data_IF_822112234974
#
_entry.id   IF_822112234974
#
_cell.length_a   1.000
_cell.length_b   1.000
_cell.length_c   1.000
_cell.angle_alpha   90.00
_cell.angle_beta   90.00
_cell.angle_gamma   90.00
#
_symmetry.space_group_name_H-M   'P 1'
#
loop_
_entity.id
_entity.type
_entity.pdbx_description
1 polymer ?
#
# COMPACT_ATOMS: atom_id res chain seq x y z
N UNK A 1 3.59 -36.91 72.81
CA UNK A 1 3.66 -35.49 72.97
C UNK A 1 4.98 -35.45 72.24
N UNK A 2 4.79 -34.15 71.45
CA UNK A 2 5.96 -33.41 70.29
C UNK A 2 5.92 -34.25 69.13
N UNK A 3 5.48 -33.62 67.97
CA UNK A 3 5.47 -32.20 66.94
C UNK A 3 6.49 -31.84 67.02
N UNK A 4 6.98 -31.34 65.54
CA UNK A 4 7.58 -30.72 65.15
C UNK A 4 8.83 -30.85 64.28
N UNK A 5 9.60 -30.76 63.33
CA UNK A 5 9.05 -30.01 61.91
C UNK A 5 10.22 -30.04 61.40
N UNK A 6 10.09 -30.90 59.61
CA UNK A 6 10.86 -30.48 58.74
C UNK A 6 10.06 -29.97 57.42
N UNK A 7 9.37 -29.38 57.73
CA UNK A 7 8.19 -28.66 56.19
C UNK A 7 8.83 -27.79 56.07
N UNK A 8 9.78 -27.13 55.04
CA UNK A 8 10.19 -25.94 54.87
C UNK A 8 10.28 -26.07 53.18
N UNK A 9 9.71 -25.49 52.30
CA UNK A 9 9.71 -25.08 51.28
C UNK A 9 10.65 -25.59 49.92
N UNK A 10 9.58 -26.07 49.18
CA UNK A 10 9.63 -26.27 47.35
C UNK A 10 7.84 -25.37 47.25
N UNK A 11 7.49 -24.45 47.53
CA UNK A 11 6.54 -24.13 46.89
C UNK A 11 6.89 -22.66 46.80
N UNK A 12 7.21 -22.67 45.32
CA UNK A 12 6.94 -21.39 44.42
C UNK A 12 7.32 -21.57 42.92
N UNK A 13 6.52 -21.44 41.98
CA UNK A 13 6.48 -21.52 40.62
C UNK A 13 6.52 -22.88 39.96
N UNK A 14 4.97 -22.82 39.90
CA UNK A 14 4.45 -23.66 39.03
C UNK A 14 2.78 -23.37 38.17
N UNK A 15 2.78 -21.90 38.13
CA UNK A 15 1.36 -21.36 38.17
C UNK A 15 0.93 -20.12 37.70
N UNK A 16 1.92 -19.92 36.61
CA UNK A 16 1.74 -19.11 35.26
C UNK A 16 1.94 -19.36 34.28
N UNK A 17 1.46 -20.71 33.41
CA UNK A 17 1.61 -21.21 32.35
C UNK A 17 0.28 -21.30 31.83
N UNK A 18 -0.71 -20.34 32.03
CA UNK A 18 -2.37 -20.47 31.82
C UNK A 18 -2.70 -18.92 31.13
N UNK A 19 -1.65 -18.26 30.83
CA UNK A 19 -1.52 -17.13 30.00
C UNK A 19 -0.67 -17.01 29.23
N UNK A 20 -0.93 -17.54 27.56
CA UNK A 20 -0.45 -17.20 26.49
C UNK A 20 -0.96 -17.89 25.72
N UNK A 21 -1.91 -18.50 25.22
CA UNK A 21 -2.68 -19.15 24.59
C UNK A 21 -4.06 -18.15 23.83
N UNK A 22 -3.92 -16.55 24.44
CA UNK A 22 -4.73 -15.79 23.99
C UNK A 22 -3.78 -14.68 23.38
N UNK A 23 -2.53 -14.73 22.81
CA UNK A 23 -1.94 -13.52 22.78
C UNK A 23 -1.96 -13.65 20.73
N UNK A 24 -2.41 -12.41 20.54
CA UNK A 24 -1.98 -12.22 19.21
C UNK A 24 -2.78 -12.54 18.24
N UNK A 25 -4.44 -12.50 18.54
CA UNK A 25 -5.06 -12.12 16.91
C UNK A 25 -4.29 -11.79 16.22
N UNK A 26 -3.93 -11.81 14.83
CA UNK A 26 -2.92 -11.44 14.16
C UNK A 26 -3.78 -9.80 13.88
N UNK A 27 -2.29 -9.31 13.77
CA UNK A 27 -2.84 -7.62 13.36
C UNK A 27 -3.88 -7.55 12.38
N UNK A 28 -4.02 -8.23 11.25
CA UNK A 28 -4.94 -7.82 9.98
C UNK A 28 -6.37 -8.65 10.34
N UNK A 29 -6.18 -9.53 11.52
CA UNK A 29 -8.00 -9.90 12.08
C UNK A 29 -7.94 -8.45 13.15
N UNK A 30 -7.35 -7.95 13.48
CA UNK A 30 -7.80 -7.01 14.70
C UNK A 30 -8.23 -5.61 13.81
N UNK A 31 -7.05 -5.76 12.51
CA UNK A 31 -7.21 -4.30 11.81
C UNK A 31 -8.43 -4.40 11.17
N UNK A 32 -9.71 -5.52 10.66
CA UNK A 32 -10.80 -6.06 10.02
C UNK A 32 -11.61 -5.84 10.98
N UNK A 33 -11.43 -6.23 12.29
CA UNK A 33 -12.18 -5.76 13.58
C UNK A 33 -12.97 -4.12 13.55
N UNK A 34 -11.80 -3.95 13.45
CA UNK A 34 -11.96 -2.19 13.46
C UNK A 34 -12.46 -1.50 12.39
N UNK A 35 -12.31 -2.27 11.03
CA UNK A 35 -13.38 -1.57 10.11
C UNK A 35 -14.55 -1.90 10.10
N UNK A 36 -14.95 -2.70 10.67
CA UNK A 36 -16.60 -3.43 10.83
C UNK A 36 -17.08 -2.74 12.10
N UNK A 37 -16.63 -2.32 13.18
CA UNK A 37 -16.62 -1.86 14.14
C UNK A 37 -16.90 0.00 13.80
N UNK A 38 -16.37 0.42 12.86
CA UNK A 38 -16.50 1.68 12.68
C UNK A 38 -17.19 1.73 11.56
N UNK A 39 -17.73 0.89 10.67
CA UNK A 39 -18.30 0.48 9.29
C UNK A 39 -19.93 0.80 10.05
N UNK A 40 -20.58 1.54 8.75
CA UNK A 40 -22.19 1.36 9.03
C UNK A 40 -22.92 0.20 9.09
N UNK A 41 -21.92 -1.10 9.44
CA UNK A 41 -22.72 -1.86 8.95
C UNK A 41 -21.88 -2.98 10.75
N UNK A 42 -21.69 -3.04 11.65
CA UNK A 42 -20.85 -3.06 12.71
C UNK A 42 -21.36 -4.67 13.15
N UNK A 43 -22.88 -5.08 12.38
CA UNK A 43 -22.99 -6.90 13.22
C UNK A 43 -22.10 -7.40 11.94
N UNK A 44 -21.53 -7.45 11.56
CA UNK A 44 -20.52 -8.35 10.43
C UNK A 44 -19.83 -9.14 11.01
N UNK A 45 -19.34 -10.37 10.28
CA UNK A 45 -18.31 -11.12 10.46
C UNK A 45 -16.75 -10.55 9.86
N UNK A 46 -15.88 -10.93 10.71
CA UNK A 46 -14.53 -10.31 9.98
C UNK A 46 -14.07 -11.25 8.64
N UNK A 47 -14.99 -12.46 8.24
CA UNK A 47 -14.85 -13.40 7.05
C UNK A 47 -15.50 -12.35 6.29
N UNK A 48 -16.59 -11.29 6.57
CA UNK A 48 -17.01 -10.62 5.01
C UNK A 48 -15.69 -9.33 4.62
N UNK A 49 -14.69 -9.33 5.13
CA UNK A 49 -13.55 -8.44 5.09
C UNK A 49 -12.33 -9.18 4.41
N UNK A 50 -12.99 -10.58 4.02
CA UNK A 50 -11.51 -11.90 3.81
C UNK A 50 -10.85 -11.07 2.21
N UNK A 51 -11.92 -10.17 1.01
CA UNK A 51 -11.00 -9.40 0.43
C UNK A 51 -9.66 -7.96 0.65
N UNK A 52 -10.43 -7.68 1.71
CA UNK A 52 -9.59 -6.14 2.64
C UNK A 52 -8.25 -6.88 2.87
N UNK A 53 -6.99 -6.22 2.72
CA UNK A 53 -5.58 -6.31 2.86
C UNK A 53 -5.21 -5.81 4.21
N UNK A 54 -4.89 -6.41 5.06
CA UNK A 54 -4.06 -6.04 6.16
C UNK A 54 -2.50 -5.70 6.14
N UNK A 55 -1.97 -5.10 7.03
CA UNK A 55 -0.29 -4.46 6.47
C UNK A 55 0.68 -5.73 6.38
N UNK A 56 -0.13 -6.89 7.22
CA UNK A 56 0.80 -8.26 7.40
C UNK A 56 0.92 -8.93 6.04
N UNK A 57 -0.65 -9.31 5.43
CA UNK A 57 -1.09 -9.64 4.06
C UNK A 57 -0.43 -8.68 3.15
N UNK A 58 -0.30 -7.38 3.22
CA UNK A 58 0.15 -6.45 2.05
C UNK A 58 1.78 -7.05 2.21
N UNK A 59 2.71 -7.20 3.08
CA UNK A 59 4.00 -7.57 3.22
C UNK A 59 4.30 -8.54 2.35
N UNK A 60 3.26 -9.03 2.40
CA UNK A 60 3.79 -10.93 1.68
C UNK A 60 3.35 -10.85 0.51
N UNK A 61 2.22 -10.19 0.05
CA UNK A 61 1.78 -9.84 -1.64
C UNK A 61 2.96 -9.13 -2.07
N UNK A 62 3.40 -7.62 -1.47
CA UNK A 62 4.76 -6.94 -2.12
C UNK A 62 6.29 -7.49 -2.32
N UNK A 63 6.04 -8.22 -1.14
CA UNK A 63 7.22 -9.24 -1.14
C UNK A 63 7.40 -10.43 -2.30
N UNK A 64 6.54 -10.65 -2.32
CA UNK A 64 5.93 -12.00 -4.00
C UNK A 64 6.07 -11.32 -4.78
N UNK A 65 5.78 -9.93 -5.32
CA UNK A 65 5.79 -9.32 -6.60
C UNK A 65 7.18 -8.28 -6.37
N UNK A 66 8.06 -7.97 -5.28
CA UNK A 66 9.27 -6.86 -5.35
C UNK A 66 10.21 -7.20 -6.71
N UNK A 67 10.45 -8.55 -7.51
CA UNK A 67 11.37 -8.60 -8.36
C UNK A 67 10.33 -8.62 -9.62
N UNK A 68 9.53 -8.53 -9.25
CA UNK A 68 8.17 -9.09 -10.59
C UNK A 68 7.80 -7.90 -11.26
N UNK A 69 8.13 -7.47 -11.84
CA UNK A 69 7.71 -6.17 -13.00
C UNK A 69 6.48 -6.63 -13.37
N UNK A 70 6.14 -7.45 -14.35
CA UNK A 70 5.20 -7.94 -14.97
C UNK A 70 3.88 -8.15 -14.02
N UNK A 71 4.02 -8.26 -12.86
CA UNK A 71 3.02 -8.37 -11.83
C UNK A 71 2.38 -7.06 -11.63
N UNK A 72 3.15 -5.65 -12.30
CA UNK A 72 2.80 -4.58 -12.15
C UNK A 72 2.19 -3.25 -13.21
N UNK A 73 2.88 -4.45 -14.25
CA UNK A 73 2.97 -3.41 -15.74
C UNK A 73 2.21 -4.37 -16.51
N UNK A 74 1.73 -3.43 -17.55
CA UNK A 74 0.87 -3.66 -18.94
C UNK A 74 1.76 -3.70 -19.93
N UNK A 75 2.19 -4.86 -20.58
CA UNK A 75 3.54 -5.29 -21.50
C UNK A 75 4.39 -4.93 -21.58
N UNK A 76 5.11 -5.26 -22.22
CA UNK A 76 7.22 -5.31 -22.33
C UNK A 76 7.42 -4.24 -23.83
N UNK A 77 6.26 -4.36 -24.28
CA UNK A 77 6.75 -3.67 -26.21
C UNK A 77 5.69 -2.97 -26.40
N UNK A 78 4.65 -3.24 -26.57
CA UNK A 78 3.44 -2.49 -27.43
C UNK A 78 2.35 -1.80 -26.56
N UNK A 79 1.55 -0.81 -26.53
CA UNK A 79 0.02 -0.16 -25.69
C UNK A 79 -1.06 -0.83 -26.58
N UNK A 80 -0.73 -2.23 -26.10
CA UNK A 80 -2.03 -3.29 -26.24
C UNK A 80 -2.45 -4.10 -24.48
N UNK A 81 -2.89 -3.06 -23.88
CA UNK A 81 -3.37 -3.65 -22.79
C UNK A 81 -4.25 -5.30 -22.46
N UNK A 82 -5.16 -5.26 -23.87
CA UNK A 82 -5.72 -6.45 -23.36
C UNK A 82 -5.21 -7.49 -23.13
N UNK A 83 -4.09 -7.74 -23.95
CA UNK A 83 -3.10 -8.97 -23.91
C UNK A 83 -2.56 -9.37 -22.82
N UNK A 84 -2.38 -8.23 -22.27
CA UNK A 84 -1.71 -8.53 -20.53
C UNK A 84 -2.32 -8.94 -19.55
N UNK A 85 -3.94 -7.81 -19.77
CA UNK A 85 -5.16 -8.48 -18.84
C UNK A 85 -5.74 -9.56 -19.16
N UNK A 86 -5.62 -10.40 -20.86
CA UNK A 86 -5.79 -11.36 -21.09
C UNK A 86 -5.18 -12.62 -20.41
N UNK A 87 -3.57 -12.90 -20.70
CA UNK A 87 -3.28 -13.37 -20.20
C UNK A 87 -2.65 -13.77 -18.24
N UNK A 88 -3.39 -12.78 -17.88
CA UNK A 88 -3.27 -12.44 -16.39
C UNK A 88 -2.17 -12.59 -15.75
N UNK A 89 -1.01 -11.50 -16.43
CA UNK A 89 0.08 -11.85 -15.97
C UNK A 89 0.13 -10.42 -14.78
N UNK A 90 -0.64 -9.46 -15.01
CA UNK A 90 -0.88 -8.35 -13.77
C UNK A 90 -1.74 -8.77 -12.86
N UNK A 91 -0.64 -8.50 -11.68
CA UNK A 91 -1.22 -9.36 -10.26
C UNK A 91 -1.64 -8.20 -9.50
N UNK A 92 -1.13 -6.89 -9.60
CA UNK A 92 -1.30 -6.05 -8.22
C UNK A 92 -1.23 -4.77 -9.41
N UNK A 93 -2.32 -3.85 -8.56
CA UNK A 93 -1.65 -1.99 -9.18
C UNK A 93 -2.09 -1.41 -8.06
N UNK A 94 -1.40 -1.10 -7.57
CA UNK A 94 -1.56 0.09 -5.58
C UNK A 94 -1.44 1.21 -6.08
N UNK A 95 -2.21 1.85 -7.27
CA UNK A 95 -2.35 3.38 -7.09
C UNK A 95 -3.46 3.42 -8.05
N UNK A 96 -4.48 3.78 -7.72
CA UNK A 96 -6.06 3.89 -8.23
C UNK A 96 -6.53 5.40 -8.60
N UNK A 97 -7.13 6.13 -8.56
CA UNK A 97 -8.38 6.81 -8.30
C UNK A 97 -9.52 6.58 -8.97
N UNK A 98 -10.80 7.41 -7.88
CA UNK A 98 -11.82 6.97 -8.19
C UNK A 98 -12.86 8.53 -7.78
N UNK A 99 -13.75 8.71 -8.33
CA UNK A 99 -14.30 10.27 -8.09
C UNK A 99 -14.65 10.42 -6.63
N UNK A 100 -14.07 10.03 -5.77
CA UNK A 100 -13.77 10.78 -4.70
C UNK A 100 -12.31 11.17 -4.38
N UNK A 101 -11.74 11.28 -5.74
CA UNK A 101 -10.90 12.05 -5.57
C UNK A 101 -10.81 13.08 -6.78
N UNK A 102 -9.49 12.48 -8.19
CA UNK A 102 -10.31 13.06 -9.21
C UNK A 102 -10.22 11.65 -10.86
N UNK A 103 -10.57 10.65 -10.14
CA UNK A 103 -10.49 9.27 -11.20
C UNK A 103 -11.67 9.46 -11.60
N UNK A 104 -11.93 8.88 -12.90
CA UNK A 104 -13.45 8.65 -13.37
C UNK A 104 -14.46 7.77 -13.32
N UNK A 105 -13.37 6.63 -12.70
CA UNK A 105 -15.06 4.98 -11.76
C UNK A 105 -15.48 5.65 -10.57
N UNK A 106 -16.28 5.53 -10.45
CA UNK A 106 -16.85 4.83 -9.07
C UNK A 106 -15.67 3.89 -8.13
N UNK A 107 -16.09 4.20 -6.82
CA UNK A 107 -15.67 3.10 -6.21
C UNK A 107 -15.81 1.38 -6.44
N UNK A 108 -17.40 1.85 -6.53
CA UNK A 108 -18.20 0.45 -7.24
C UNK A 108 -17.95 -0.24 -8.52
N UNK A 109 -17.34 0.81 -9.30
CA UNK A 109 -17.46 0.20 -10.62
C UNK A 109 -15.88 -0.33 -10.84
N UNK A 110 -14.69 0.27 -10.45
CA UNK A 110 -13.44 -0.07 -10.19
C UNK A 110 -13.50 -1.57 -9.49
N UNK A 111 -14.20 -1.77 -8.24
CA UNK A 111 -14.08 -2.90 -7.31
C UNK A 111 -14.73 -3.35 -8.46
N UNK A 112 -15.89 -3.50 -9.45
CA UNK A 112 -16.59 -4.62 -10.15
C UNK A 112 -15.68 -4.94 -11.24
N UNK A 113 -14.95 -4.29 -11.70
CA UNK A 113 -13.90 -4.43 -12.58
C UNK A 113 -12.55 -5.44 -12.37
N UNK A 114 -12.30 -4.68 -10.95
CA UNK A 114 -11.22 -5.76 -10.45
C UNK A 114 -11.65 -7.33 -9.65
N UNK A 115 -12.63 -7.26 -9.35
CA UNK A 115 -13.70 -7.81 -9.17
C UNK A 115 -14.09 -9.63 -10.48
N UNK A 116 -14.42 -9.08 -11.33
CA UNK A 116 -14.52 -9.72 -12.86
C UNK A 116 -12.83 -10.05 -13.40
N UNK A 117 -11.89 -9.20 -13.40
CA UNK A 117 -10.67 -9.48 -13.31
C UNK A 117 -9.99 -10.86 -12.72
N UNK A 118 -9.94 -10.83 -11.34
CA UNK A 118 -9.77 -11.81 -10.11
C UNK A 118 -10.54 -12.81 -10.63
N UNK A 119 -11.89 -12.97 -10.84
CA UNK A 119 -12.65 -14.17 -10.99
C UNK A 119 -12.03 -15.08 -12.34
N UNK A 120 -11.28 -14.11 -13.46
CA UNK A 120 -11.26 -14.64 -14.59
C UNK A 120 -9.43 -15.24 -14.05
N UNK A 121 -8.80 -14.51 -13.44
CA UNK A 121 -7.32 -15.02 -13.50
C UNK A 121 -7.38 -15.91 -12.03
N UNK A 122 -8.02 -16.01 -11.06
CA UNK A 122 -8.56 -17.34 -10.27
C UNK A 122 -8.89 -18.28 -11.31
N UNK A 123 -9.83 -18.49 -12.01
CA UNK A 123 -10.34 -19.45 -12.86
C UNK A 123 -8.77 -20.11 -13.78
N UNK A 124 -8.11 -19.62 -14.27
CA UNK A 124 -7.07 -19.62 -15.26
C UNK A 124 -5.63 -19.76 -14.52
N UNK A 125 -6.00 -20.29 -12.99
CA UNK A 125 -4.58 -19.83 -12.37
C UNK A 125 -4.88 -20.42 -11.51
N UNK A 126 -5.33 -21.99 -10.46
CA UNK A 126 -5.89 -21.79 -9.81
C UNK A 126 -5.51 -21.88 -8.41
N UNK A 127 -4.18 -22.51 -8.66
CA UNK A 127 -3.13 -21.87 -7.28
C UNK A 127 -2.53 -20.82 -6.69
N UNK A 128 -3.09 -19.95 -7.96
CA UNK A 128 -2.64 -18.31 -7.54
C UNK A 128 -3.29 -17.93 -6.29
N UNK A 129 -2.79 -17.69 -5.27
CA UNK A 129 -2.99 -17.27 -3.98
C UNK A 129 -4.15 -15.69 -4.12
N UNK A 130 -3.31 -14.93 -5.18
CA UNK A 130 -3.63 -13.39 -5.06
C UNK A 130 -4.05 -13.28 -6.89
N UNK A 131 -4.85 -13.71 -7.29
CA UNK A 131 -5.25 -13.58 -8.51
C UNK A 131 -5.20 -12.06 -9.17
N UNK A 132 -6.19 -10.75 -7.77
CA UNK A 132 -5.70 -9.65 -8.30
C UNK A 132 -5.77 -9.01 -7.31
N UNK A 133 -4.87 -8.17 -7.27
CA UNK A 133 -4.45 -7.26 -5.66
C UNK A 133 -5.07 -5.47 -6.16
N UNK A 134 -5.57 -4.53 -5.67
CA UNK A 134 -6.13 -3.55 -6.03
C UNK A 134 -5.76 -2.61 -5.52
N UNK A 135 -5.04 -1.23 -5.00
CA UNK A 135 -5.17 -0.65 -4.21
C UNK A 135 -6.29 1.05 -4.44
N UNK A 136 -7.14 1.22 -3.55
CA UNK A 136 -7.29 2.66 -3.89
C UNK A 136 -6.82 3.82 -3.05
N UNK A 137 -6.07 5.13 -4.11
CA UNK A 137 -5.59 5.48 -3.08
C UNK A 137 -5.60 7.22 -3.51
N UNK A 138 -7.04 7.47 -3.74
CA UNK A 138 -8.01 8.67 -3.52
C UNK A 138 -6.69 10.09 -3.02
N UNK A 139 -6.15 11.31 -3.97
CA UNK A 139 -5.47 11.88 -3.33
C UNK A 139 -6.21 12.47 -1.96
N UNK A 140 -5.77 12.90 -0.91
CA UNK A 140 -5.67 13.16 0.03
C UNK A 140 -7.27 13.23 0.59
N UNK A 141 -7.97 12.17 0.57
CA UNK A 141 -9.29 11.66 1.10
C UNK A 141 -8.55 10.01 1.17
N UNK A 142 -9.78 9.89 2.47
CA UNK A 142 -9.81 8.51 2.40
C UNK A 142 -11.62 7.56 2.35
N UNK A 143 -12.89 8.61 1.49
CA UNK A 143 -13.61 8.19 1.90
C UNK A 143 -13.87 7.59 0.34
N UNK A 144 -12.98 6.97 -0.65
CA UNK A 144 -13.73 5.96 -1.48
C UNK A 144 -13.30 4.65 -0.58
N UNK A 145 -12.03 4.60 0.35
CA UNK A 145 -11.49 3.43 1.03
C UNK A 145 -13.43 2.80 2.11
N UNK A 146 -13.87 4.03 2.71
CA UNK A 146 -14.78 3.50 3.42
C UNK A 146 -16.07 3.26 2.70
N UNK A 147 -16.16 3.86 1.46
CA UNK A 147 -17.14 3.51 0.67
C UNK A 147 -16.89 1.74 0.10
N UNK A 148 -15.41 1.72 -0.13
CA UNK A 148 -15.34 0.13 -0.53
C UNK A 148 -15.46 -1.18 0.45
N UNK A 149 -14.96 -0.67 1.42
CA UNK A 149 -15.49 -1.29 3.28
C UNK A 149 -17.10 -1.60 2.80
N UNK A 150 -18.26 -0.74 2.84
CA UNK A 150 -19.51 -1.16 3.16
C UNK A 150 -20.03 -2.05 1.34
N UNK A 151 -19.18 -1.46 0.12
CA UNK A 151 -19.72 -2.04 -0.52
C UNK A 151 -19.44 -3.53 -0.79
N UNK A 152 -17.88 -4.09 -0.05
CA UNK A 152 -17.60 -5.79 0.43
C UNK A 152 -18.35 -5.75 0.97
N UNK A 153 -18.91 -5.47 2.38
CA UNK A 153 -19.56 -5.86 3.89
C UNK A 153 -21.20 -6.19 3.20
N UNK A 154 -21.57 -5.36 1.94
CA UNK A 154 -22.71 -5.50 1.17
C UNK A 154 -23.09 -7.11 0.80
N UNK A 155 -21.81 -7.53 0.13
CA UNK A 155 -21.90 -8.70 -0.76
C UNK A 155 -20.42 -9.19 -1.00
N UNK A 156 -19.82 -9.67 0.07
CA UNK A 156 -18.54 -10.41 0.57
C UNK A 156 -18.04 -11.16 -0.66
N UNK A 157 -19.29 -12.35 -1.16
CA UNK A 157 -19.30 -13.27 -1.64
C UNK A 157 -18.64 -13.23 -3.57
N UNK A 158 -19.53 -11.94 -3.84
CA UNK A 158 -18.84 -11.09 -4.86
C UNK A 158 -17.30 -10.92 -5.18
N UNK A 159 -16.53 -10.00 -3.85
CA UNK A 159 -15.03 -10.10 -3.90
C UNK A 159 -14.21 -11.26 -3.36
N UNK A 160 -14.60 -12.33 -3.55
CA UNK A 160 -13.61 -13.54 -2.60
C UNK A 160 -12.87 -13.81 -3.39
N UNK A 161 -12.55 -13.37 -4.65
CA UNK A 161 -11.35 -13.54 -5.46
C UNK A 161 -10.32 -12.29 -5.09
N UNK A 162 -11.01 -11.60 -5.17
CA UNK A 162 -10.36 -9.54 -5.22
C UNK A 162 -9.57 -9.67 -3.77
N UNK A 163 -8.41 -9.00 -4.17
CA UNK A 163 -7.49 -8.02 -2.96
C UNK A 163 -7.68 -6.69 -2.72
N UNK A 164 -8.00 -5.80 -1.56
CA UNK A 164 -8.30 -4.99 -1.58
C UNK A 164 -7.40 -4.15 -0.94
N UNK A 165 -6.72 -2.91 -0.94
CA UNK A 165 -6.07 -2.45 -0.36
C UNK A 165 -6.25 -1.28 0.20
N UNK A 166 -6.97 -0.88 1.32
CA UNK A 166 -7.37 0.48 1.49
C UNK A 166 -5.82 1.19 1.57
N UNK A 167 -6.15 2.54 1.37
CA UNK A 167 -5.13 3.81 0.98
C UNK A 167 -5.65 5.22 0.70
N UNK A 168 -4.26 5.68 0.61
CA UNK A 168 -4.63 7.53 0.39
C UNK A 168 -2.97 7.57 -0.42
N UNK A 169 -3.17 8.56 -1.57
CA UNK A 169 -2.15 9.41 -2.26
C UNK A 169 -2.36 10.63 -1.61
N UNK A 170 -0.92 11.18 -0.75
CA UNK A 170 -1.08 12.41 -0.35
C UNK A 170 0.25 13.22 -0.76
N UNK A 171 -0.47 14.15 -1.35
CA UNK A 171 0.64 15.52 -1.84
C UNK A 171 1.85 15.91 -0.75
N UNK A 172 2.93 16.26 -1.01
CA UNK A 172 3.62 16.56 -0.33
C UNK A 172 4.60 17.29 -0.83
N UNK A 173 5.67 18.30 -0.48
CA UNK A 173 6.91 18.54 -0.64
C UNK A 173 8.17 18.59 -0.25
N UNK A 174 9.15 18.64 -0.66
CA UNK A 174 10.45 18.87 0.10
C UNK A 174 11.16 19.64 -0.45
N UNK A 175 11.69 20.59 0.97
CA UNK A 175 12.07 22.31 0.53
C UNK A 175 13.50 22.07 -0.35
N UNK A 176 13.92 21.40 0.54
CA UNK A 176 15.44 21.49 -0.22
C UNK A 176 16.38 19.68 0.16
N UNK A 177 17.17 19.56 -0.66
CA UNK A 177 18.03 18.72 -0.96
C UNK A 177 19.17 18.77 -1.38
N UNK A 178 20.35 17.87 -1.46
CA UNK A 178 21.85 18.33 -1.66
C UNK A 178 21.84 18.50 -3.68
N UNK A 179 20.16 17.34 -4.06
CA UNK A 179 20.27 17.09 -5.64
C UNK A 179 19.60 18.58 -5.87
N UNK A 180 19.52 19.60 -5.01
CA UNK A 180 17.65 20.36 -5.56
C UNK A 180 17.87 21.60 -4.65
N UNK A 181 17.64 22.52 -5.48
CA UNK A 181 18.23 23.73 -5.11
C UNK A 181 16.75 24.47 -4.66
N UNK A 182 15.53 24.19 -4.96
CA UNK A 182 14.00 24.68 -4.94
C UNK A 182 13.44 24.18 -4.44
N UNK A 183 11.98 24.11 -3.96
CA UNK A 183 11.06 23.14 -3.30
C UNK A 183 10.31 22.34 -4.34
N UNK A 184 10.19 21.03 -4.58
CA UNK A 184 9.69 20.14 -5.16
C UNK A 184 8.66 19.56 -4.42
N UNK A 185 7.40 19.09 -5.65
CA UNK A 185 6.43 18.09 -5.01
C UNK A 185 6.94 16.66 -5.11
N UNK A 186 6.47 16.05 -3.99
CA UNK A 186 6.14 14.72 -4.24
C UNK A 186 5.29 13.75 -3.35
N UNK A 187 4.47 12.72 -4.07
CA UNK A 187 3.42 11.92 -3.98
C UNK A 187 3.40 10.86 -2.81
N UNK A 188 3.07 10.99 -1.97
CA UNK A 188 3.59 9.38 -0.97
C UNK A 188 2.13 8.67 -0.76
N UNK A 189 2.46 7.02 -0.58
CA UNK A 189 1.03 6.59 -0.74
C UNK A 189 1.34 6.09 0.87
N UNK A 190 -0.11 6.07 1.39
CA UNK A 190 -0.68 5.14 2.22
C UNK A 190 -1.30 3.96 2.53
N UNK A 191 -0.69 3.20 2.61
CA UNK A 191 -1.09 1.65 2.02
C UNK A 191 -1.71 0.68 3.41
N UNK A 192 -3.02 0.33 3.31
CA UNK A 192 -3.44 -0.76 4.56
C UNK A 192 -3.66 0.42 5.39
N UNK A 193 -4.33 1.63 5.09
CA UNK A 193 -4.33 2.31 6.50
C UNK A 193 -6.11 1.83 7.11
N UNK A 194 -5.90 2.71 8.42
CA UNK A 194 -7.65 2.32 8.74
C UNK A 194 -8.81 3.74 8.09
N UNK A 195 -9.56 3.70 7.24
CA UNK A 195 -9.89 4.80 6.56
C UNK A 195 -10.58 6.11 7.82
N UNK A 196 -11.28 5.33 8.85
CA UNK A 196 -11.96 6.05 9.74
C UNK A 196 -10.72 6.66 10.73
N UNK A 197 -9.48 6.70 10.71
CA UNK A 197 -8.78 7.43 11.51
C UNK A 197 -8.99 8.73 11.24
N UNK A 198 -9.26 9.59 12.72
CA UNK A 198 -9.29 11.02 12.35
C UNK A 198 -8.08 11.72 12.05
N UNK A 199 -7.11 10.91 12.08
CA UNK A 199 -5.91 12.09 11.74
C UNK A 199 -5.73 11.70 10.14
N UNK A 200 -6.56 10.81 9.21
CA UNK A 200 -6.66 11.50 7.65
C UNK A 200 -7.63 12.11 7.54
N UNK A 201 -8.35 12.73 8.03
CA UNK A 201 -9.72 13.36 7.92
C UNK A 201 -9.31 14.63 8.10
N UNK A 202 -8.74 15.30 8.73
CA UNK A 202 -7.93 16.94 8.46
C UNK A 202 -6.75 16.75 8.06
N UNK A 203 -5.52 15.79 7.53
CA UNK A 203 -4.56 16.00 7.18
C UNK A 203 -5.03 16.00 5.72
N UNK A 204 -5.81 16.11 4.89
CA UNK A 204 -5.53 16.49 3.13
C UNK A 204 -5.69 17.63 2.72
N UNK A 205 -6.06 18.74 3.89
CA UNK A 205 -6.44 20.46 3.51
C UNK A 205 -5.35 21.53 3.47
N UNK A 206 -4.53 21.47 4.14
CA UNK A 206 -2.53 22.44 3.62
C UNK A 206 -1.59 21.53 2.87
N UNK A 207 -1.08 22.39 2.33
CA UNK A 207 0.44 21.96 1.80
C UNK A 207 1.40 21.30 3.29
N UNK A 208 1.61 20.38 3.10
CA UNK A 208 2.55 19.26 3.69
C UNK A 208 4.26 19.29 3.51
N UNK A 209 5.19 19.42 4.27
CA UNK A 209 6.47 19.05 4.56
C UNK A 209 6.18 17.11 4.12
N UNK A 210 6.92 17.03 3.45
CA UNK A 210 7.40 15.69 3.21
C UNK A 210 7.84 14.35 4.92
N UNK A 211 8.14 15.08 5.83
CA UNK A 211 8.46 14.99 7.01
C UNK A 211 7.32 14.73 7.80
N UNK A 212 6.23 15.68 7.62
CA UNK A 212 4.90 15.24 8.56
C UNK A 212 4.42 14.58 8.04
N UNK A 213 4.48 14.07 6.88
CA UNK A 213 3.32 12.79 6.19
C UNK A 213 4.16 11.71 6.47
N UNK A 214 5.48 11.76 6.51
CA UNK A 214 6.30 10.29 7.33
C UNK A 214 5.93 10.18 8.96
N UNK A 215 5.81 11.31 9.98
CA UNK A 215 5.42 11.45 10.85
C UNK A 215 3.64 10.76 11.70
N UNK A 216 2.89 11.61 10.69
CA UNK A 216 1.40 11.28 10.74
C UNK A 216 1.45 9.57 10.62
N UNK A 217 2.14 8.76 9.37
CA UNK A 217 1.78 7.67 9.11
C UNK A 217 2.53 6.53 10.11
N UNK A 218 3.96 7.18 10.41
CA UNK A 218 4.72 6.43 11.30
C UNK A 218 3.85 6.29 12.43
N UNK A 219 3.07 7.23 13.58
CA UNK A 219 2.39 7.18 14.77
C UNK A 219 0.85 6.48 14.45
N UNK A 220 0.60 6.31 12.71
CA UNK A 220 -0.53 5.02 12.87
C UNK A 220 -0.44 3.75 13.11
N UNK A 221 -1.06 3.09 14.27
CA UNK A 221 -1.28 1.73 14.39
C UNK A 221 -0.93 0.26 13.49
N UNK A 222 -1.83 1.00 11.93
CA UNK A 222 -1.67 -0.06 10.63
C UNK A 222 -1.27 1.40 9.62
N UNK A 223 -0.69 0.26 8.98
CA UNK A 223 -0.54 1.30 7.36
C UNK A 223 1.02 1.28 7.05
N UNK A 224 1.21 1.06 5.36
CA UNK A 224 2.91 1.02 4.85
C UNK A 224 2.75 2.52 4.30
N UNK A 225 4.15 3.07 4.12
CA UNK A 225 4.55 4.52 3.64
C UNK A 225 5.14 4.09 2.68
N UNK A 226 4.85 4.81 1.48
CA UNK A 226 4.93 4.82 0.35
C UNK A 226 5.83 5.69 -0.55
N UNK A 227 6.92 5.75 -1.42
CA UNK A 227 6.72 6.89 -2.69
C UNK A 227 6.07 6.45 -3.46
N UNK A 228 5.13 7.44 -3.86
CA UNK A 228 4.58 7.70 -5.64
C UNK A 228 5.28 7.87 -6.24
N UNK A 229 5.35 7.64 -7.99
CA UNK A 229 6.61 8.00 -8.64
C UNK A 229 7.29 9.19 -8.47
N UNK A 230 8.68 8.10 -7.95
CA UNK A 230 9.57 8.97 -7.02
C UNK A 230 10.14 10.30 -8.08
N UNK A 231 9.96 10.20 -9.03
CA UNK A 231 10.54 11.62 -10.02
C UNK A 231 9.57 12.58 -11.46
N UNK A 232 8.32 11.67 -10.71
CA UNK A 232 7.02 12.68 -11.71
C UNK A 232 7.10 14.26 -11.86
N UNK A 233 7.29 14.41 -10.65
CA UNK A 233 6.68 15.90 -10.01
C UNK A 233 8.18 17.01 -9.86
N UNK A 234 9.35 15.75 -10.12
CA UNK A 234 10.29 16.80 -10.15
C UNK A 234 10.66 17.36 -11.87
N UNK A 235 11.06 18.91 -11.52
CA UNK A 235 11.24 19.62 -12.75
C UNK A 235 12.99 19.64 -12.81
N UNK A 236 13.04 19.08 -13.88
CA UNK A 236 14.72 19.05 -14.18
C UNK A 236 15.47 20.41 -13.98
N UNK A 237 14.88 21.26 -14.25
CA UNK A 237 15.68 22.68 -14.04
C UNK A 237 15.98 23.12 -12.39
N UNK A 238 15.28 22.27 -11.40
CA UNK A 238 15.46 22.66 -10.64
C UNK A 238 16.45 21.93 -9.62
N UNK A 239 17.25 20.63 -10.74
CA UNK A 239 18.39 20.27 -10.24
C UNK A 239 19.99 21.00 -10.70
N UNK A 240 20.68 21.05 -9.84
CA UNK A 240 21.73 21.81 -9.96
C UNK A 240 22.41 21.31 -11.22
N UNK A 241 23.39 21.85 -12.28
CA UNK A 241 24.03 21.63 -13.19
C UNK A 241 25.23 20.77 -12.74
N UNK A 242 25.76 20.51 -11.80
CA UNK A 242 26.74 19.44 -11.21
C UNK A 242 25.80 18.13 -10.75
N UNK A 243 24.47 17.96 -10.72
CA UNK A 243 23.66 17.30 -10.44
C UNK A 243 22.73 16.69 -11.61
N UNK A 244 22.28 15.13 -11.26
CA UNK A 244 21.42 15.01 -12.14
C UNK A 244 20.18 14.02 -11.37
N UNK A 245 19.41 13.57 -11.93
CA UNK A 245 18.39 12.77 -12.08
C UNK A 245 18.46 11.58 -11.26
N UNK A 246 19.55 11.18 -11.27
CA UNK A 246 19.52 10.01 -10.55
C UNK A 246 20.28 10.34 -8.93
N UNK A 247 20.90 11.49 -8.80
CA UNK A 247 21.46 12.03 -7.57
C UNK A 247 20.20 12.54 -6.73
N UNK A 248 19.08 12.87 -7.46
CA UNK A 248 17.83 12.99 -6.94
C UNK A 248 17.32 12.03 -6.31
N UNK A 249 17.15 10.85 -7.06
CA UNK A 249 16.44 9.29 -6.64
C UNK A 249 17.80 8.60 -5.22
N UNK A 250 18.79 9.47 -5.33
CA UNK A 250 19.52 9.00 -4.05
C UNK A 250 19.30 9.60 -2.83
N UNK A 251 19.09 10.72 -3.18
CA UNK A 251 18.83 11.65 -1.71
C UNK A 251 17.75 11.52 -1.24
N UNK A 252 16.44 11.32 -2.38
CA UNK A 252 15.37 11.26 -1.68
C UNK A 252 15.43 10.04 -1.13
N UNK A 253 15.61 8.93 -1.41
CA UNK A 253 16.05 7.33 -0.91
C UNK A 253 16.53 7.65 0.21
N UNK A 254 17.85 8.32 0.68
CA UNK A 254 18.05 8.22 1.98
C UNK A 254 17.56 8.89 2.63
N UNK A 255 16.67 10.56 2.52
CA UNK A 255 16.26 10.77 3.27
C UNK A 255 15.01 10.25 3.99
N UNK A 256 14.41 9.43 2.36
CA UNK A 256 12.93 8.60 3.34
C UNK A 256 13.31 7.20 4.14
N UNK A 257 14.78 7.21 3.53
CA UNK A 257 15.12 5.93 4.71
C UNK A 257 15.16 6.44 6.03
N UNK A 258 15.94 7.60 6.23
CA UNK A 258 16.53 8.11 7.33
C UNK A 258 14.92 8.14 8.51
N UNK A 259 13.93 8.81 7.33
CA UNK A 259 12.40 9.18 8.60
C UNK A 259 11.95 7.65 8.90
N UNK A 260 12.03 6.38 8.44
CA UNK A 260 11.67 5.17 8.55
C UNK A 260 11.90 4.64 10.35
N UNK A 261 10.67 4.94 10.92
CA UNK A 261 11.13 4.06 12.34
C UNK A 261 10.75 2.48 12.20
N UNK A 262 9.25 1.87 12.61
CA UNK A 262 9.11 0.31 12.80
C UNK A 262 8.57 0.16 11.14
N UNK A 263 8.60 0.79 10.45
CA UNK A 263 7.54 0.93 9.33
C UNK A 263 7.91 0.25 8.19
N UNK A 264 7.33 -0.66 7.17
CA UNK A 264 7.80 -0.80 6.07
C UNK A 264 8.46 0.07 5.15
N UNK A 265 8.54 0.61 4.66
CA UNK A 265 8.74 1.27 3.13
C UNK A 265 8.78 0.50 2.05
N UNK A 266 8.17 1.49 1.08
CA UNK A 266 8.02 0.54 -0.34
C UNK A 266 7.96 2.07 -1.30
N UNK A 267 8.45 1.85 -2.83
CA UNK A 267 8.34 2.72 -3.60
C UNK A 267 8.32 2.48 -5.20
N UNK A 268 7.08 3.22 -5.49
CA UNK A 268 6.53 2.82 -7.09
C UNK A 268 7.55 2.55 -8.12
N UNK A 269 8.37 1.33 -8.06
CA UNK A 269 9.73 1.28 -8.84
C UNK A 269 9.40 0.77 -10.28
N UNK A 270 7.67 0.09 -10.15
CA UNK A 270 7.00 -0.13 -11.48
C UNK A 270 6.12 0.81 -12.40
N UNK A 271 6.79 1.95 -11.95
CA UNK A 271 5.39 2.82 -12.57
C UNK A 271 5.25 2.34 -14.12
N UNK A 272 4.25 2.56 -14.78
CA UNK A 272 3.81 2.16 -16.24
C UNK A 272 4.29 3.33 -16.88
N UNK A 273 4.48 4.56 -16.55
CA UNK A 273 4.61 6.21 -17.45
C UNK A 273 6.26 5.91 -17.68
N UNK A 274 7.00 5.53 -16.70
CA UNK A 274 8.13 5.57 -16.46
C UNK A 274 8.82 4.55 -17.75
N UNK A 275 8.02 3.54 -18.18
CA UNK A 275 8.48 2.69 -19.15
C UNK A 275 8.00 3.20 -20.74
N UNK A 276 7.44 4.14 -20.60
CA UNK A 276 7.23 4.75 -21.92
C UNK A 276 7.46 5.88 -22.60
N UNK A 277 7.94 6.33 -21.26
CA UNK A 277 8.35 8.15 -21.43
C UNK A 277 9.26 8.78 -20.64
N UNK A 278 9.78 7.93 -19.89
CA UNK A 278 11.12 8.31 -18.99
C UNK A 278 12.18 7.33 -19.78
N UNK A 279 13.52 7.43 -19.62
CA UNK A 279 14.93 6.70 -19.64
C UNK A 279 14.80 5.73 -18.72
N UNK A 280 15.15 4.38 -19.79
CA UNK A 280 15.20 3.04 -19.26
C UNK A 280 16.23 3.02 -18.06
N UNK A 281 17.03 3.41 -18.21
CA UNK A 281 18.73 3.89 -17.30
C UNK A 281 17.77 4.44 -15.95
N UNK A 282 17.07 5.33 -16.00
CA UNK A 282 16.03 5.72 -14.39
C UNK A 282 15.35 4.78 -14.10
N UNK A 283 14.51 4.01 -14.66
CA UNK A 283 14.05 2.70 -14.10
C UNK A 283 14.68 1.86 -13.92
N UNK A 284 16.28 1.45 -14.59
CA UNK A 284 17.44 0.72 -13.83
C UNK A 284 17.74 1.29 -12.39
N UNK A 285 17.76 2.69 -12.71
CA UNK A 285 18.41 3.41 -11.05
C UNK A 285 17.47 3.74 -10.12
N UNK A 286 15.77 3.78 -10.33
CA UNK A 286 15.13 3.91 -9.41
C UNK A 286 15.05 2.10 -8.57
N UNK A 287 15.16 0.71 -9.63
CA UNK A 287 15.35 0.08 -9.19
C UNK A 287 16.21 -0.61 -8.05
N UNK A 288 17.53 -0.55 -8.53
CA UNK A 288 18.63 -0.86 -7.63
C UNK A 288 18.94 0.43 -6.70
N UNK A 289 18.53 1.48 -6.87
CA UNK A 289 18.31 2.35 -5.23
C UNK A 289 17.70 2.04 -4.47
N UNK A 290 16.62 1.83 -4.91
CA UNK A 290 15.73 0.90 -3.60
C UNK A 290 15.88 -0.07 -2.94
N UNK A 291 16.75 -1.03 -3.82
CA UNK A 291 17.30 -2.25 -3.21
C UNK A 291 18.26 -1.68 -2.15
N UNK A 292 19.19 -1.20 -2.65
CA UNK A 292 20.13 -0.26 -1.92
C UNK A 292 19.98 0.12 -0.50
N UNK A 293 18.63 0.88 -0.94
CA UNK A 293 18.06 2.01 0.53
C UNK A 293 17.19 0.44 1.56
N UNK A 294 16.87 -0.78 0.93
CA UNK A 294 16.12 -1.78 1.55
C UNK A 294 14.85 -1.16 1.30
N UNK A 295 14.23 -0.57 0.31
CA UNK A 295 12.63 -0.26 0.13
C UNK A 295 12.13 -1.22 -0.52
N UNK A 296 10.86 -1.94 -0.41
CA UNK A 296 10.26 -2.41 -1.48
C UNK A 296 9.80 -2.29 -3.03
N UNK A 297 9.83 -2.57 -3.66
CA UNK A 297 9.15 -1.91 -5.23
C UNK A 297 8.07 -2.61 -5.20
N UNK A 298 7.12 -1.56 -5.45
CA UNK A 298 5.64 -1.64 -6.22
C UNK A 298 5.71 -1.04 -7.17
N UNK A 299 4.37 -1.68 -8.19
CA UNK A 299 3.77 -0.67 -9.64
C UNK A 299 2.68 -0.69 -9.22
N UNK A 300 2.11 0.23 -10.52
CA UNK A 300 0.95 0.79 -10.70
C UNK A 300 1.01 1.42 -12.17
N UNK A 301 -0.47 1.57 -12.40
CA UNK A 301 -0.86 2.40 -13.58
C UNK A 301 -1.01 3.91 -13.25
N UNK A 302 -1.50 4.32 -12.05
CA UNK A 302 -1.63 5.21 -11.71
C UNK A 302 -2.81 5.89 -12.38
N UNK A 303 -3.78 5.08 -11.86
CA UNK A 303 -5.22 5.67 -13.45
C UNK A 303 -6.46 5.90 -12.83
N UNK A 304 -6.36 7.04 -13.53
CA UNK A 304 -8.02 7.85 -13.71
C UNK A 304 -9.00 7.85 -14.66
N UNK A 305 -8.80 6.93 -15.51
CA UNK A 305 -9.87 6.50 -16.20
C UNK A 305 -10.84 5.41 -16.16
N UNK A 306 -12.02 5.76 -16.71
CA UNK A 306 -13.49 4.59 -16.62
C UNK A 306 -12.94 2.89 -16.58
N UNK A 307 -11.47 2.33 -16.86
CA UNK A 307 -11.10 1.19 -16.90
C UNK A 307 -10.03 1.01 -16.02
N UNK A 308 -10.01 -0.53 -15.09
CA UNK A 308 -8.91 -0.52 -14.53
C UNK A 308 -7.47 -0.75 -15.06
N UNK A 309 -7.78 -0.63 -16.33
CA UNK A 309 -6.38 -0.94 -17.41
C UNK A 309 -6.49 0.50 -18.23
N UNK A 310 -4.98 1.05 -18.77
CA UNK A 310 -4.89 2.41 -19.79
C UNK A 310 -6.11 2.41 -21.01
N UNK A 311 -5.92 1.13 -21.45
CA UNK A 311 -6.49 1.58 -22.84
C UNK A 311 -7.63 0.30 -23.08
#
# INVERSE_FOLDING_TARGET
>A
MFKKSFLLKVAIVFLMSGLSLSCVASQDLEYKKILIKNSSMPEKSVKSLDSIVGEKELVKIIKRYDDNETAYMIDEFQRDDMKVFSSCRSRANFHMHTTSSDGTMSVEELLNQAAEYADKCSAQNPREKYPFVVALTDHNTTDGDKIAVETILKNPQKYKNLKVVLGMEIWAYIEKMPSQDQKNGIHMLALAINPYDKAFENFGRTEREFTSVTTLINNQKYGLIGVAHPVREIKRENIPSNKTIYDWVEDMFALYTSQRKNKILFTEAYYQRYRFYEDQDLLSHIKKSAKKHKIMRTGSLDNHREKIYLY
#
